data_IF_802810638649
#
_entry.id   IF_802810638649
#
_cell.length_a   1.000
_cell.length_b   1.000
_cell.length_c   1.000
_cell.angle_alpha   90.00
_cell.angle_beta   90.00
_cell.angle_gamma   90.00
#
_symmetry.space_group_name_H-M   'P 1'
#
loop_
_entity.id
_entity.type
_entity.pdbx_description
1 polymer ?
#
# COMPACT_ATOMS: atom_id res chain seq x y z
N UNK A 1 3.04 4.88 -48.25
CA UNK A 1 2.02 4.64 -47.59
C UNK A 1 2.72 3.49 -46.83
N UNK A 2 3.33 2.33 -46.96
CA UNK A 2 3.52 1.25 -45.87
C UNK A 2 3.99 1.43 -44.63
N UNK A 3 4.91 2.41 -44.83
CA UNK A 3 6.20 2.49 -43.72
C UNK A 3 5.35 3.50 -42.51
N UNK A 4 4.52 4.46 -42.92
CA UNK A 4 3.81 5.32 -41.95
C UNK A 4 3.20 4.61 -41.28
N UNK A 5 3.07 3.38 -41.04
CA UNK A 5 1.83 2.99 -40.02
C UNK A 5 2.36 1.86 -38.90
N UNK A 6 3.72 1.57 -39.80
CA UNK A 6 4.87 1.05 -38.42
C UNK A 6 5.60 2.05 -37.46
N UNK A 7 5.42 3.31 -38.12
CA UNK A 7 6.02 4.01 -36.76
C UNK A 7 5.27 4.36 -35.66
N UNK A 8 3.71 4.40 -35.88
CA UNK A 8 2.94 4.47 -35.25
C UNK A 8 2.41 3.94 -34.34
N UNK A 9 3.14 2.23 -34.52
CA UNK A 9 2.42 1.14 -33.38
C UNK A 9 3.65 0.95 -32.35
N UNK A 10 5.10 1.81 -33.06
CA UNK A 10 6.01 1.39 -32.01
C UNK A 10 6.18 2.76 -30.83
N UNK A 11 5.13 3.65 -31.00
CA UNK A 11 5.01 5.07 -30.27
C UNK A 11 4.25 4.36 -28.85
N UNK A 12 3.24 3.52 -28.92
CA UNK A 12 1.90 2.98 -28.40
C UNK A 12 2.63 1.79 -27.27
N UNK A 13 4.29 0.98 -27.40
CA UNK A 13 4.35 0.24 -26.85
C UNK A 13 5.21 0.80 -25.47
N UNK A 14 5.88 1.62 -25.51
CA UNK A 14 6.98 2.33 -24.83
C UNK A 14 6.12 3.61 -23.44
N UNK A 15 4.58 3.41 -23.28
CA UNK A 15 3.86 4.13 -22.45
C UNK A 15 3.70 3.20 -21.19
N UNK A 16 3.51 1.51 -21.41
CA UNK A 16 3.56 1.44 -19.92
C UNK A 16 4.63 1.81 -18.72
N UNK A 17 4.43 2.53 -18.52
CA UNK A 17 4.98 3.17 -17.20
C UNK A 17 3.69 2.34 -16.24
N UNK A 18 4.45 1.40 -15.06
CA UNK A 18 3.83 0.70 -14.00
C UNK A 18 3.52 2.13 -13.19
N UNK A 19 2.23 2.56 -13.10
CA UNK A 19 1.91 4.19 -12.56
C UNK A 19 2.35 4.10 -11.38
N UNK A 20 3.26 4.70 -10.69
CA UNK A 20 4.31 4.96 -9.52
C UNK A 20 2.35 5.62 -8.63
N UNK A 21 2.15 4.82 -7.33
CA UNK A 21 1.19 5.48 -6.70
C UNK A 21 1.71 6.81 -6.03
N UNK A 22 2.08 8.04 -5.91
CA UNK A 22 2.77 9.32 -5.67
C UNK A 22 1.30 9.97 -4.36
N UNK A 23 0.90 9.00 -3.64
CA UNK A 23 0.44 9.61 -2.76
C UNK A 23 0.73 10.42 -1.58
N UNK A 24 0.97 10.95 -0.49
CA UNK A 24 1.96 11.35 0.22
C UNK A 24 1.06 10.92 1.83
N UNK A 25 1.38 10.92 2.89
CA UNK A 25 1.21 10.76 4.21
C UNK A 25 0.91 12.10 4.51
N UNK A 26 -0.07 11.99 5.75
CA UNK A 26 -0.32 13.38 6.28
C UNK A 26 0.74 13.74 6.88
N UNK A 27 2.12 13.46 7.17
CA UNK A 27 3.16 13.43 7.92
C UNK A 27 3.95 14.12 6.42
N UNK A 28 3.91 13.56 5.41
CA UNK A 28 4.66 14.39 4.36
C UNK A 28 4.07 15.51 3.97
N UNK A 29 2.79 15.54 3.54
CA UNK A 29 2.20 16.60 3.20
C UNK A 29 2.44 17.92 4.07
N UNK A 30 2.98 17.57 5.70
CA UNK A 30 2.65 18.59 6.28
C UNK A 30 3.64 19.09 6.61
N UNK A 31 4.74 18.41 5.83
CA UNK A 31 6.51 18.46 6.43
C UNK A 31 6.57 18.18 7.60
N UNK A 32 6.23 16.75 7.97
CA UNK A 32 6.07 16.47 9.39
C UNK A 32 5.93 17.27 10.35
N UNK A 33 5.09 18.50 10.02
CA UNK A 33 4.18 19.04 11.27
C UNK A 33 3.04 18.34 12.02
N UNK A 34 2.58 17.15 11.33
CA UNK A 34 1.21 16.83 11.73
C UNK A 34 1.51 15.08 11.72
N UNK A 35 0.67 14.89 12.31
CA UNK A 35 0.59 13.05 12.32
C UNK A 35 -0.89 12.94 11.73
N UNK A 36 -1.14 11.50 11.30
CA UNK A 36 -2.44 11.59 11.08
C UNK A 36 -3.41 11.37 12.05
N UNK A 37 -4.84 11.15 12.00
CA UNK A 37 -5.65 10.73 12.53
C UNK A 37 -5.92 9.14 12.05
N UNK A 38 -7.03 8.23 12.56
CA UNK A 38 -7.33 7.35 12.13
C UNK A 38 -8.05 7.07 10.90
N UNK A 39 -8.91 8.17 10.72
CA UNK A 39 -9.80 8.22 9.22
C UNK A 39 -8.29 8.77 8.35
N UNK A 40 -7.64 9.66 8.20
CA UNK A 40 -6.48 9.98 7.04
C UNK A 40 -5.52 8.64 6.63
N UNK A 41 -5.16 8.10 7.40
CA UNK A 41 -4.50 6.77 7.69
C UNK A 41 -5.33 5.65 6.93
N UNK A 42 -6.70 5.67 6.99
CA UNK A 42 -7.68 4.74 6.42
C UNK A 42 -7.88 5.20 4.87
N UNK A 43 -8.22 6.56 4.74
CA UNK A 43 -8.29 7.13 3.11
C UNK A 43 -6.78 6.49 2.73
N UNK A 44 -5.54 7.03 3.38
CA UNK A 44 -4.41 6.63 3.19
C UNK A 44 -4.11 5.58 2.04
N UNK A 45 -4.47 4.39 3.12
CA UNK A 45 -4.35 2.97 2.74
C UNK A 45 -5.38 2.38 2.03
N UNK A 46 -6.50 2.77 2.03
CA UNK A 46 -7.46 2.16 0.88
C UNK A 46 -7.01 2.58 -0.17
N UNK A 47 -6.69 4.01 -0.78
CA UNK A 47 -6.03 4.72 -2.09
C UNK A 47 -4.67 3.92 -2.70
N UNK A 48 -3.88 3.13 -1.74
CA UNK A 48 -3.09 2.31 -2.02
C UNK A 48 -3.83 0.74 -2.39
N UNK A 49 -5.01 0.60 -1.57
CA UNK A 49 -5.24 -0.52 -1.94
C UNK A 49 -6.42 -1.05 -3.31
N UNK A 50 -7.05 0.53 -3.65
CA UNK A 50 -7.83 0.28 -4.79
C UNK A 50 -6.75 0.76 -5.97
N UNK A 51 -4.94 0.92 -5.97
CA UNK A 51 -4.15 1.08 -6.74
C UNK A 51 -3.49 -0.41 -6.81
N UNK A 52 -3.33 -1.25 -6.54
CA UNK A 52 -2.40 -2.09 -6.23
C UNK A 52 -2.81 -3.90 -5.60
N UNK A 53 -2.88 -4.42 -6.90
CA UNK A 53 -3.29 -5.90 -7.09
C UNK A 53 -2.29 -6.85 -6.03
N UNK A 54 -1.13 -6.33 -5.28
CA UNK A 54 -0.24 -6.78 -4.62
C UNK A 54 -0.67 -6.34 -3.15
N UNK A 55 -2.19 -5.39 -2.66
CA UNK A 55 -1.76 -5.10 -1.34
C UNK A 55 -3.43 -5.52 -1.36
N UNK A 56 -3.70 -6.02 -0.25
CA UNK A 56 -4.91 -6.26 0.51
C UNK A 56 -4.95 -5.75 1.94
N UNK A 57 -6.20 -4.92 2.01
CA UNK A 57 -6.82 -4.01 3.45
C UNK A 57 -7.78 -5.70 4.30
N UNK A 58 -7.25 -5.76 5.30
CA UNK A 58 -8.25 -7.02 6.25
C UNK A 58 -8.64 -6.64 7.76
N UNK A 59 -9.50 -6.29 7.70
CA UNK A 59 -10.18 -6.14 9.39
C UNK A 59 -9.91 -7.11 10.32
N UNK A 60 -8.62 -7.04 11.20
CA UNK A 60 -8.89 -8.14 12.28
C UNK A 60 -9.38 -8.20 13.85
N UNK A 61 -9.79 -7.09 13.79
CA UNK A 61 -10.56 -6.83 15.22
C UNK A 61 -11.60 -5.91 14.98
N UNK A 62 -12.30 -5.25 16.17
CA UNK A 62 -12.91 -4.24 16.44
C UNK A 62 -12.47 -3.37 17.64
N UNK A 63 -11.90 -2.30 17.53
CA UNK A 63 -11.93 -1.47 19.06
C UNK A 63 -12.54 -1.80 20.29
N UNK A 64 -12.22 -1.23 21.38
CA UNK A 64 -13.37 -1.01 22.19
C UNK A 64 -14.28 0.23 22.22
N UNK A 65 -13.63 1.26 21.08
CA UNK A 65 -14.48 2.31 20.69
C UNK A 65 -14.98 2.34 19.24
N UNK A 66 -14.94 0.69 19.08
CA UNK A 66 -15.87 0.38 18.32
C UNK A 66 -14.91 0.83 16.28
N UNK A 67 -13.65 0.94 16.88
CA UNK A 67 -13.31 1.44 15.45
C UNK A 67 -12.27 -0.07 14.61
N UNK A 68 -12.69 -0.36 13.73
CA UNK A 68 -11.71 -1.49 13.11
C UNK A 68 -10.21 -0.87 13.61
N UNK A 69 -10.04 -2.44 13.31
CA UNK A 69 -8.75 -2.71 13.79
C UNK A 69 -8.25 -3.47 12.17
N UNK A 70 -7.01 -3.10 11.57
CA UNK A 70 -6.65 -3.32 9.92
C UNK A 70 -5.48 -3.73 10.23
N UNK A 71 -5.01 -4.28 9.07
CA UNK A 71 -4.26 -5.06 8.31
C UNK A 71 -4.05 -4.71 7.13
N UNK A 72 -2.88 -4.78 6.79
CA UNK A 72 -2.14 -4.70 5.29
C UNK A 72 -1.63 -5.73 4.91
N UNK A 73 -2.00 -6.90 4.47
CA UNK A 73 -1.48 -8.13 3.57
C UNK A 73 -0.83 -7.28 2.32
N UNK A 74 1.11 -7.31 2.18
CA UNK A 74 1.09 -7.07 1.23
C UNK A 74 2.19 -7.90 0.54
N UNK A 75 1.76 -9.04 -0.97
CA UNK A 75 2.54 -10.16 -1.48
C UNK A 75 2.75 -10.22 -2.78
N UNK A 76 3.34 -10.50 -3.16
CA UNK A 76 3.28 -10.64 -5.18
C UNK A 76 4.50 -12.14 -5.34
N UNK A 77 3.64 -13.17 -5.71
CA UNK A 77 1.86 -12.69 -5.91
C UNK A 77 0.97 -12.90 -4.33
N UNK A 78 -0.51 -12.60 -5.12
CA UNK A 78 -0.86 -12.20 -3.70
C UNK A 78 -0.99 -14.03 -2.94
N UNK A 79 -1.51 -13.62 -1.82
CA UNK A 79 -1.78 -14.96 -1.13
C UNK A 79 -3.47 -14.94 -0.69
N UNK A 80 -4.13 -15.60 -1.14
CA UNK A 80 -5.66 -15.60 -0.84
C UNK A 80 -6.34 -16.12 0.66
N UNK A 81 -5.34 -17.28 0.83
CA UNK A 81 -5.80 -17.29 2.44
C UNK A 81 -4.39 -18.07 3.29
N UNK A 82 -4.55 -17.59 4.82
CA UNK A 82 -3.88 -18.21 5.54
C UNK A 82 -2.73 -19.79 5.33
N UNK A 83 -3.92 -20.39 4.90
CA UNK A 83 -3.33 -21.93 4.18
C UNK A 83 -2.77 -22.00 3.27
N UNK A 84 -3.08 -21.11 2.40
CA UNK A 84 -1.94 -20.53 1.06
C UNK A 84 -0.39 -20.29 1.49
N UNK A 85 0.23 -19.40 2.44
CA UNK A 85 0.68 -18.87 3.09
C UNK A 85 1.99 -19.88 3.82
N UNK A 86 0.84 -20.87 4.45
CA UNK A 86 2.17 -22.05 5.12
C UNK A 86 2.86 -22.89 4.46
N UNK A 87 2.46 -23.01 2.96
CA UNK A 87 3.09 -24.02 1.98
C UNK A 87 4.32 -22.28 1.24
N UNK A 88 4.28 -21.46 1.42
CA UNK A 88 4.35 -20.64 0.61
C UNK A 88 6.08 -20.51 0.81
N UNK A 89 7.25 -20.33 -0.02
CA UNK A 89 9.01 -20.26 0.13
C UNK A 89 9.22 -19.10 0.95
N UNK A 90 8.14 -17.81 0.77
CA UNK A 90 8.54 -16.90 1.30
C UNK A 90 8.33 -16.32 2.93
N UNK A 91 9.50 -15.74 3.22
CA UNK A 91 9.57 -15.35 4.62
C UNK A 91 8.28 -14.31 5.01
N UNK A 92 7.14 -14.96 6.29
CA UNK A 92 6.61 -13.64 6.85
C UNK A 92 6.68 -12.63 7.44
N UNK A 93 6.71 -11.49 7.53
CA UNK A 93 7.43 -10.48 8.31
C UNK A 93 6.14 -9.56 8.61
N UNK A 94 5.99 -9.88 9.85
CA UNK A 94 5.22 -8.89 10.68
C UNK A 94 5.79 -7.35 11.51
N UNK A 95 5.21 -6.52 10.85
CA UNK A 95 5.40 -5.01 11.43
C UNK A 95 3.90 -4.47 11.97
N UNK A 96 4.12 -4.37 13.27
CA UNK A 96 3.06 -3.42 14.64
C UNK A 96 4.19 -2.24 14.80
N UNK A 97 2.70 -0.74 14.46
CA UNK A 97 3.52 0.13 14.52
C UNK A 97 2.19 0.77 15.32
N UNK A 98 3.25 1.86 16.35
CA UNK A 98 1.59 2.70 17.16
C UNK A 98 0.92 1.75 17.98
N UNK A 99 1.64 0.90 18.71
CA UNK A 99 1.26 0.21 19.82
C UNK A 99 0.28 1.05 21.34
N UNK A 100 1.57 2.19 21.78
CA UNK A 100 1.33 2.75 22.58
C UNK A 100 1.02 4.73 21.26
N UNK A 101 -0.23 5.39 22.10
CA UNK A 101 -1.05 6.16 21.25
C UNK A 101 0.06 7.24 20.59
N UNK A 102 1.31 7.66 21.94
CA UNK A 102 1.66 8.57 21.49
C UNK A 102 2.95 8.57 21.21
N UNK A 103 3.29 7.37 20.34
CA UNK A 103 4.55 6.79 19.97
C UNK A 103 4.03 6.35 18.42
N UNK A 104 3.81 8.00 17.42
CA UNK A 104 2.36 7.63 16.08
C UNK A 104 3.76 8.06 14.80
N UNK A 105 5.57 8.32 15.01
CA UNK A 105 6.19 7.60 14.16
C UNK A 105 6.17 6.20 13.63
N UNK A 106 5.98 5.64 14.08
CA UNK A 106 6.15 4.10 13.81
C UNK A 106 4.93 3.82 12.62
N UNK A 107 3.52 4.44 13.26
CA UNK A 107 2.39 4.38 11.73
C UNK A 107 2.47 5.21 10.68
N UNK A 108 3.22 6.58 10.41
CA UNK A 108 3.81 7.20 9.62
C UNK A 108 4.50 6.05 8.81
N UNK A 109 6.20 5.86 9.28
CA UNK A 109 6.62 5.47 8.47
C UNK A 109 6.27 4.15 7.80
N UNK A 110 5.05 3.06 8.79
CA UNK A 110 4.80 1.89 8.11
C UNK A 110 3.78 2.15 6.92
N UNK A 111 2.82 3.40 6.92
CA UNK A 111 2.74 3.97 5.82
C UNK A 111 3.31 4.02 4.08
N UNK A 112 4.81 4.68 4.48
CA UNK A 112 5.54 4.94 3.76
C UNK A 112 6.50 4.03 2.92
N UNK A 113 6.11 2.64 3.89
CA UNK A 113 6.71 1.46 3.58
C UNK A 113 6.01 0.88 2.82
N UNK A 114 4.67 0.69 3.18
CA UNK A 114 3.51 -0.10 2.22
C UNK A 114 3.52 1.03 0.89
N UNK A 115 3.55 2.19 0.75
CA UNK A 115 3.55 2.56 -0.70
C UNK A 115 4.65 2.39 -1.34
N UNK A 116 6.26 1.77 -0.45
CA UNK A 116 7.15 1.81 -1.16
C UNK A 116 7.26 0.32 -1.69
N UNK A 117 6.19 -0.34 -1.14
CA UNK A 117 6.38 -1.90 -1.24
C UNK A 117 5.74 -2.58 -2.59
N UNK A 118 4.09 -1.69 -2.56
CA UNK A 118 3.47 -1.20 -4.00
C UNK A 118 3.99 -0.75 -5.04
N UNK A 119 5.51 0.22 -4.93
CA UNK A 119 5.31 0.76 -5.75
C UNK A 119 6.85 -0.22 -6.78
N UNK A 120 7.17 -1.17 -5.71
CA UNK A 120 8.47 -1.33 -6.05
C UNK A 120 8.55 -3.40 -6.07
#
# INVERSE_FOLDING_TARGET
>A
MKYTFTLFFAICISLSSIAQINIQTTAESSNYTKTSTYEEMRDFVKKLDDSSDILRIEKIAESTEGRDIITLIVANPMINSYKDAINDKRVIVYIQANIHAGEVEGKESTQMLARHLVNN
#
